data_IF_239285765394
#
_entry.id   IF_239285765394
#
_cell.length_a   1.000
_cell.length_b   1.000
_cell.length_c   1.000
_cell.angle_alpha   90.00
_cell.angle_beta   90.00
_cell.angle_gamma   90.00
#
_symmetry.space_group_name_H-M   'P 1'
#
loop_
_entity.id
_entity.type
_entity.pdbx_description
1 polymer ?
#
# COMPACT_ATOMS: atom_id res chain seq x y z
N UNK A 1 3.41 -0.56 12.65
CA UNK A 1 3.34 0.99 12.87
C UNK A 1 2.48 1.75 14.08
N UNK A 2 2.39 2.67 14.84
CA UNK A 2 1.41 3.24 15.26
C UNK A 2 0.16 3.56 14.75
N UNK A 3 -1.23 3.48 15.40
CA UNK A 3 -2.15 3.68 14.33
C UNK A 3 -3.16 4.20 15.75
N UNK A 4 -3.53 5.34 15.74
CA UNK A 4 -4.38 6.18 16.57
C UNK A 4 -5.72 5.68 16.07
N UNK A 5 -6.91 5.51 17.03
CA UNK A 5 -8.26 5.20 16.77
C UNK A 5 -9.02 5.87 15.76
N UNK A 6 -8.65 7.24 15.84
CA UNK A 6 -9.57 8.41 14.76
C UNK A 6 -8.60 7.66 13.47
N UNK A 7 -7.30 7.68 13.29
CA UNK A 7 -6.68 7.22 11.72
C UNK A 7 -6.53 5.46 11.73
N UNK A 8 -7.62 4.63 12.24
CA UNK A 8 -7.57 3.12 12.10
C UNK A 8 -8.37 3.04 10.39
N UNK A 9 -8.16 2.48 9.75
CA UNK A 9 -8.61 1.76 8.66
C UNK A 9 -10.50 1.41 9.07
N UNK A 10 -11.21 1.83 8.06
CA UNK A 10 -12.76 1.32 8.33
C UNK A 10 -13.04 -0.26 7.73
N UNK A 11 -12.05 -0.65 7.93
CA UNK A 11 -11.97 -1.93 7.20
C UNK A 11 -11.20 -2.39 5.85
N UNK A 12 -11.49 -3.86 4.94
CA UNK A 12 -10.74 -3.74 4.08
C UNK A 12 -11.00 -3.48 2.43
N UNK A 13 -12.85 -2.69 2.52
CA UNK A 13 -13.31 -2.20 1.56
C UNK A 13 -12.73 -0.86 1.17
N UNK A 14 -11.38 -0.08 2.48
CA UNK A 14 -10.88 0.70 2.61
C UNK A 14 -9.30 0.70 2.19
N UNK A 15 -8.83 -0.09 2.76
CA UNK A 15 -7.32 -0.27 2.51
C UNK A 15 -7.28 -0.99 1.71
N UNK A 16 -7.85 -2.07 0.78
CA UNK A 16 -7.83 -3.09 -0.22
C UNK A 16 -7.93 -1.87 -1.88
N UNK A 17 -8.54 -1.19 -1.96
CA UNK A 17 -8.68 -0.47 -3.42
C UNK A 17 -7.43 0.53 -3.26
N UNK A 18 -7.13 1.07 -2.48
CA UNK A 18 -5.98 2.16 -1.75
C UNK A 18 -4.30 0.63 -2.43
N UNK A 19 -4.30 0.51 -1.73
CA UNK A 19 -2.97 -0.68 -2.19
C UNK A 19 -3.39 -1.15 -3.55
N UNK A 20 -4.36 -1.75 -4.64
CA UNK A 20 -4.28 -1.71 -5.25
C UNK A 20 -4.24 -0.62 -6.79
N UNK A 21 -4.75 0.25 -6.21
CA UNK A 21 -4.30 1.48 -7.05
C UNK A 21 -3.08 2.13 -7.16
N UNK A 22 -2.73 1.82 -6.09
CA UNK A 22 -1.28 2.56 -5.83
C UNK A 22 -0.47 1.41 -6.32
N UNK A 23 0.00 -0.12 -6.39
CA UNK A 23 0.48 -0.86 -7.39
C UNK A 23 2.21 -0.56 -7.14
N UNK A 24 2.16 0.07 -6.34
CA UNK A 24 3.57 0.11 -6.22
C UNK A 24 3.91 0.51 -4.43
N UNK A 25 5.44 -0.30 -4.29
CA UNK A 25 5.53 -0.46 -2.77
C UNK A 25 7.03 -0.34 -2.18
N UNK A 26 7.73 -0.44 -1.04
CA UNK A 26 8.48 -1.37 -0.71
C UNK A 26 8.73 -2.42 -0.05
N UNK A 27 9.11 -3.21 -0.65
CA UNK A 27 9.25 -4.85 0.02
C UNK A 27 10.28 -4.73 0.48
N UNK A 28 9.89 -5.29 2.25
CA UNK A 28 11.06 -5.44 3.01
C UNK A 28 11.53 -6.53 3.50
N UNK A 29 12.35 -7.63 3.48
CA UNK A 29 12.90 -8.79 4.30
C UNK A 29 14.13 -8.20 5.11
N UNK A 30 14.19 -8.79 6.30
CA UNK A 30 14.84 -8.87 7.59
C UNK A 30 15.89 -9.45 7.07
N UNK A 31 16.44 -11.08 6.77
CA UNK A 31 16.72 -11.87 6.52
C UNK A 31 17.30 -12.46 8.12
N UNK A 32 18.52 -12.67 8.41
CA UNK A 32 18.65 -13.20 9.86
C UNK A 32 19.87 -12.34 10.09
N UNK A 33 20.56 -12.02 11.13
CA UNK A 33 21.79 -11.38 11.58
C UNK A 33 22.16 -10.78 10.20
N UNK A 34 21.50 -9.56 10.33
CA UNK A 34 21.62 -8.22 9.16
C UNK A 34 21.26 -7.35 10.14
N UNK A 35 22.25 -6.39 9.98
CA UNK A 35 22.51 -4.78 10.88
C UNK A 35 20.87 -3.93 10.12
N UNK A 36 20.76 -4.02 8.77
CA UNK A 36 19.81 -3.40 8.29
C UNK A 36 19.05 -4.31 7.33
N UNK A 37 17.30 -4.64 7.32
CA UNK A 37 16.66 -4.92 6.58
C UNK A 37 17.22 -4.65 4.81
N UNK A 38 16.51 -6.02 3.85
CA UNK A 38 17.25 -4.92 2.93
C UNK A 38 15.38 -5.20 1.99
N UNK A 39 15.65 -3.40 1.75
CA UNK A 39 14.44 -2.68 1.43
C UNK A 39 14.38 -2.46 -0.35
N UNK A 40 13.30 -3.12 -1.37
CA UNK A 40 13.01 -2.89 -2.35
C UNK A 40 12.19 -2.18 -3.04
N UNK A 41 12.20 -1.04 -3.45
CA UNK A 41 11.12 -0.75 -4.38
C UNK A 41 10.61 -1.69 -5.43
N UNK A 42 9.21 -2.11 -5.49
CA UNK A 42 8.98 -2.78 -6.35
C UNK A 42 7.04 -2.18 -7.05
N UNK A 43 7.50 -2.44 -8.03
CA UNK A 43 5.51 -2.85 -8.77
C UNK A 43 5.62 -4.16 -8.14
N UNK A 44 4.07 -4.31 -7.92
CA UNK A 44 3.14 -5.53 -7.31
C UNK A 44 1.70 -5.95 -8.02
N UNK A 45 1.22 -6.45 -7.98
CA UNK A 45 -0.02 -6.79 -7.82
C UNK A 45 -0.83 -8.00 -6.84
N UNK A 46 -1.84 -7.55 -6.44
CA UNK A 46 -2.65 -8.13 -5.01
C UNK A 46 -4.20 -8.69 -5.72
N UNK A 47 -4.22 -9.89 -5.62
CA UNK A 47 -5.20 -10.53 -5.45
C UNK A 47 -5.13 -11.62 -4.58
N UNK A 48 -6.45 -11.60 -4.60
CA UNK A 48 -7.34 -11.62 -3.16
C UNK A 48 -5.88 -11.73 -1.84
N UNK A 49 -5.66 -12.63 -1.17
CA UNK A 49 -4.08 -12.39 -0.38
C UNK A 49 -2.87 -12.37 -0.64
N UNK A 50 -3.00 -12.62 -2.19
CA UNK A 50 -1.61 -12.69 -2.29
C UNK A 50 -1.01 -11.97 -3.19
N UNK A 51 -0.01 -11.64 -3.18
CA UNK A 51 1.18 -11.05 -3.47
C UNK A 51 1.74 -10.95 -4.33
N UNK A 52 2.03 -10.73 -5.80
CA UNK A 52 3.22 -11.07 -7.20
C UNK A 52 3.81 -10.27 -7.32
N UNK A 53 5.53 -10.44 -7.19
CA UNK A 53 6.29 -9.27 -8.06
C UNK A 53 6.96 -10.29 -8.87
N UNK A 54 8.09 -9.88 -9.47
CA UNK A 54 9.19 -10.11 -9.93
C UNK A 54 10.77 -9.22 -9.98
N UNK A 55 11.32 -10.12 -9.29
CA UNK A 55 12.59 -8.98 -9.15
C UNK A 55 14.18 -9.69 -10.27
N UNK A 56 14.99 -8.82 -10.48
CA UNK A 56 15.85 -9.66 -11.14
C UNK A 56 16.68 -10.49 -10.24
N UNK A 57 17.22 -11.27 -11.04
CA UNK A 57 17.89 -12.49 -10.34
C UNK A 57 18.91 -12.29 -8.91
N UNK A 58 20.01 -11.64 -9.55
CA UNK A 58 20.66 -11.06 -8.80
C UNK A 58 20.53 -9.43 -7.80
N UNK A 59 19.09 -9.49 -7.53
CA UNK A 59 18.28 -8.86 -6.48
C UNK A 59 18.99 -9.29 -4.87
N UNK A 60 19.61 -8.69 -3.77
CA UNK A 60 19.90 -8.92 -2.71
C UNK A 60 19.05 -9.37 -1.41
N UNK A 61 17.73 -8.96 -1.94
CA UNK A 61 16.68 -9.72 -1.44
C UNK A 61 16.17 -10.87 -1.69
N UNK A 62 17.06 -11.95 -2.37
CA UNK A 62 17.14 -13.15 -2.50
C UNK A 62 17.84 -13.68 -0.99
N UNK A 63 18.92 -13.21 -0.99
CA UNK A 63 19.83 -14.16 -0.13
C UNK A 63 18.80 -13.45 1.31
N UNK A 64 18.59 -12.60 1.53
CA UNK A 64 17.36 -12.00 2.78
C UNK A 64 15.82 -13.07 2.82
N UNK A 65 15.08 -13.83 1.61
CA UNK A 65 14.71 -14.31 2.01
C UNK A 65 14.95 -15.98 2.47
N UNK A 66 16.36 -16.41 1.61
CA UNK A 66 16.81 -17.49 1.47
C UNK A 66 16.84 -17.93 3.27
N UNK A 67 17.44 -16.59 4.18
CA UNK A 67 17.70 -16.60 5.30
C UNK A 67 16.09 -16.68 6.25
N UNK A 68 15.25 -16.21 5.79
CA UNK A 68 13.93 -15.95 6.35
C UNK A 68 12.99 -15.24 5.06
N UNK A 69 12.24 -16.12 5.70
CA UNK A 69 10.88 -15.49 4.46
C UNK A 69 9.71 -14.87 4.51
N UNK A 70 10.26 -14.24 5.93
CA UNK A 70 8.47 -13.17 6.36
C UNK A 70 9.36 -12.34 5.58
N UNK A 71 8.66 -11.38 5.46
CA UNK A 71 8.37 -9.91 4.36
C UNK A 71 7.39 -9.07 5.07
N UNK A 72 7.08 -8.14 4.76
CA UNK A 72 6.72 -6.53 4.72
C UNK A 72 6.41 -6.11 3.72
N UNK A 73 5.53 -6.00 2.83
CA UNK A 73 5.31 -5.13 1.94
C UNK A 73 4.44 -3.55 2.67
N UNK A 74 6.00 -2.83 2.46
CA UNK A 74 5.21 -1.06 2.89
C UNK A 74 4.05 -0.36 2.10
N UNK A 75 2.94 -0.46 1.40
CA UNK A 75 2.32 0.67 0.43
C UNK A 75 1.96 2.16 1.31
N UNK A 76 2.90 3.37 0.61
CA UNK A 76 2.60 4.52 1.32
C UNK A 76 1.85 5.69 0.08
N UNK A 77 0.70 6.83 0.40
CA UNK A 77 0.35 7.55 -0.86
C UNK A 77 -0.84 8.37 -0.30
N UNK A 78 -1.18 9.28 -1.01
CA UNK A 78 -2.44 10.04 -1.15
C UNK A 78 -1.94 11.07 0.03
N UNK A 79 -0.47 11.74 0.30
CA UNK A 79 -0.17 12.66 1.20
C UNK A 79 -0.27 13.82 0.96
N UNK A 80 -0.80 14.93 2.05
CA UNK A 80 -0.64 16.09 1.77
C UNK A 80 -0.09 16.94 3.23
N UNK A 81 1.00 17.86 3.19
CA UNK A 81 1.04 19.17 4.50
C UNK A 81 -0.31 19.56 4.21
N UNK A 82 -0.68 20.06 5.93
CA UNK A 82 -1.58 20.38 6.27
C UNK A 82 -1.53 21.80 6.81
N UNK A 83 -1.14 23.26 6.60
CA UNK A 83 -0.87 23.95 6.97
C UNK A 83 -1.10 24.17 8.63
N UNK A 84 -0.75 25.06 9.90
CA UNK A 84 -1.11 25.30 11.30
C UNK A 84 -2.65 26.06 10.65
N UNK A 85 -2.39 27.41 9.59
CA UNK A 85 -3.83 28.08 9.50
C UNK A 85 -5.16 27.45 8.72
N UNK A 86 -4.54 26.14 8.15
CA UNK A 86 -6.03 25.32 7.11
C UNK A 86 -6.38 24.21 8.64
N UNK A 87 -6.37 24.31 10.12
CA UNK A 87 -7.06 23.86 11.36
C UNK A 87 -7.25 24.62 11.58
N UNK A 88 -7.89 25.64 11.74
CA UNK A 88 -8.76 26.91 12.13
C UNK A 88 -9.62 27.48 11.60
N UNK A 89 -10.75 27.99 11.96
CA UNK A 89 -12.22 28.14 11.52
C UNK A 89 -12.88 29.21 11.69
N UNK A 90 -13.14 30.23 11.25
CA UNK A 90 -13.53 31.64 11.36
C UNK A 90 -12.76 32.67 12.44
N UNK A 91 -12.75 32.74 14.17
CA UNK A 91 -12.32 33.80 14.42
C UNK A 91 -11.24 33.39 15.15
N UNK A 92 -10.63 32.00 15.21
CA UNK A 92 -9.74 31.19 16.04
C UNK A 92 -8.27 31.95 15.10
N UNK A 93 -7.60 32.05 16.01
CA UNK A 93 -6.14 32.40 15.97
C UNK A 93 -5.64 31.31 14.78
N UNK A 94 -5.38 31.55 13.32
CA UNK A 94 -4.69 30.83 12.73
C UNK A 94 -3.40 30.59 13.04
N UNK A 95 -2.21 30.94 13.76
CA UNK A 95 -1.34 30.08 14.86
C UNK A 95 -1.03 29.33 15.68
N UNK A 96 -2.58 29.71 16.57
CA UNK A 96 -2.98 27.66 17.51
C UNK A 96 -3.29 27.07 16.82
N UNK A 97 -3.38 26.42 15.03
CA UNK A 97 -3.60 25.31 14.65
C UNK A 97 -2.21 24.71 14.55
N UNK A 98 -2.60 23.44 14.91
CA UNK A 98 -1.54 22.55 15.07
C UNK A 98 -1.56 22.03 13.39
N UNK A 99 -0.17 22.35 12.48
CA UNK A 99 0.37 21.71 11.54
C UNK A 99 0.32 19.85 11.61
N UNK A 100 -0.06 19.26 10.52
CA UNK A 100 -0.17 18.25 9.98
C UNK A 100 0.34 17.81 8.42
N UNK A 101 0.72 16.03 8.44
CA UNK A 101 0.79 15.50 6.96
C UNK A 101 -0.50 14.52 7.02
N UNK A 102 -1.53 14.55 6.08
CA UNK A 102 -2.30 13.75 6.21
C UNK A 102 -2.07 12.50 5.12
N UNK A 103 -2.01 11.57 5.02
CA UNK A 103 -1.66 10.29 4.27
C UNK A 103 -2.62 9.09 5.19
N UNK A 104 -2.30 8.38 3.65
CA UNK A 104 -2.49 6.64 3.73
C UNK A 104 -1.29 5.88 3.73
N UNK A 105 -1.33 5.08 4.75
CA UNK A 105 0.11 4.05 4.46
C UNK A 105 -0.76 2.36 4.89
N UNK A 106 -0.63 1.20 4.15
CA UNK A 106 -0.54 0.03 4.64
C UNK A 106 0.64 -1.06 4.68
N UNK A 107 0.63 -1.23 5.66
CA UNK A 107 1.40 -2.96 6.24
C UNK A 107 1.26 -3.89 5.70
N UNK A 108 1.25 -4.20 4.86
CA UNK A 108 0.54 -6.23 4.81
C UNK A 108 2.35 -7.06 4.77
N UNK A 109 1.93 -8.10 5.59
CA UNK A 109 2.97 -9.16 6.55
C UNK A 109 2.75 -10.23 5.58
N UNK A 110 3.56 -10.84 5.41
CA UNK A 110 3.29 -12.54 5.28
C UNK A 110 4.55 -13.15 4.84
N UNK A 111 4.59 -14.30 3.94
CA UNK A 111 5.47 -15.02 3.74
C UNK A 111 5.84 -15.38 2.06
N UNK A 112 6.71 -14.96 1.70
CA UNK A 112 7.16 -15.50 0.35
C UNK A 112 8.01 -16.50 0.17
N UNK A 113 7.01 -16.82 -1.27
CA UNK A 113 7.38 -18.27 -1.95
C UNK A 113 8.48 -17.63 -3.14
N UNK A 114 9.51 -17.95 -3.69
CA UNK A 114 10.38 -17.48 -4.64
C UNK A 114 10.45 -18.71 -5.73
N UNK A 115 9.70 -18.19 -7.26
CA UNK A 115 9.62 -18.85 -8.03
C UNK A 115 10.80 -19.12 -9.20
N UNK A 116 11.37 -19.98 -9.48
CA UNK A 116 12.36 -20.00 -10.41
C UNK A 116 12.02 -20.93 -11.27
N UNK A 117 12.37 -20.16 -13.10
CA UNK A 117 11.94 -21.21 -14.52
C UNK A 117 12.96 -22.50 -14.26
N UNK A 118 14.37 -22.31 -13.59
CA UNK A 118 14.92 -23.18 -14.03
C UNK A 118 14.87 -24.71 -12.80
N UNK A 119 14.16 -24.63 -12.13
CA UNK A 119 13.38 -25.42 -11.40
C UNK A 119 12.41 -25.84 -11.04
N UNK A 120 11.57 -24.92 -11.62
CA UNK A 120 9.66 -24.85 -11.25
C UNK A 120 9.19 -24.46 -12.92
N UNK A 121 9.66 -24.92 -13.38
CA UNK A 121 8.76 -24.41 -15.37
C UNK A 121 7.65 -23.71 -15.24
N UNK A 122 6.95 -22.55 -15.64
CA UNK A 122 6.40 -22.02 -15.70
C UNK A 122 5.52 -21.30 -14.56
N UNK A 123 6.33 -21.18 -13.68
CA UNK A 123 6.42 -20.48 -12.09
C UNK A 123 6.71 -18.89 -12.39
N UNK A 124 7.47 -18.12 -12.58
CA UNK A 124 7.66 -16.97 -13.21
C UNK A 124 6.97 -16.66 -14.41
N UNK A 125 6.65 -17.43 -15.26
CA UNK A 125 6.05 -17.03 -16.79
C UNK A 125 4.61 -17.14 -15.97
N UNK A 126 3.76 -17.67 -14.74
CA UNK A 126 2.51 -17.09 -14.45
C UNK A 126 2.38 -15.68 -13.57
N UNK A 127 3.08 -15.78 -12.97
CA UNK A 127 3.75 -14.69 -11.82
C UNK A 127 4.04 -13.29 -13.05
N UNK A 128 4.58 -13.47 -14.14
CA UNK A 128 4.51 -12.21 -15.13
C UNK A 128 3.62 -12.14 -15.70
N UNK A 129 2.64 -12.87 -16.53
CA UNK A 129 1.34 -13.58 -17.33
C UNK A 129 0.43 -12.40 -16.71
N UNK A 130 0.18 -12.87 -15.21
CA UNK A 130 -0.68 -11.88 -14.15
C UNK A 130 -0.18 -11.02 -13.83
N UNK A 131 0.31 -10.24 -13.74
CA UNK A 131 0.80 -8.61 -13.82
C UNK A 131 0.47 -8.12 -14.96
N UNK A 132 1.52 -8.83 -16.00
CA UNK A 132 0.82 -7.96 -17.24
C UNK A 132 -0.64 -7.95 -17.45
N UNK A 133 -0.92 -8.38 -17.79
CA UNK A 133 -3.03 -8.99 -17.57
C UNK A 133 -3.71 -7.85 -16.68
N UNK A 134 -2.87 -7.61 -15.69
CA UNK A 134 -3.37 -6.57 -14.65
C UNK A 134 -2.96 -5.38 -15.06
N UNK A 135 -1.75 -5.21 -15.59
CA UNK A 135 -1.51 -3.87 -15.50
C UNK A 135 -1.38 -3.26 -17.06
N UNK A 136 -1.91 -3.91 -18.33
CA UNK A 136 -1.70 -3.98 -19.25
C UNK A 136 -3.41 -4.52 -19.86
N UNK A 137 -4.64 -4.51 -19.27
CA UNK A 137 -5.81 -5.29 -19.43
C UNK A 137 -6.07 -4.75 -21.28
N UNK A 138 -6.11 -3.97 -21.56
CA UNK A 138 -6.42 -3.83 -23.11
C UNK A 138 -4.85 -4.02 -24.41
N UNK A 139 -4.48 -4.76 -23.94
CA UNK A 139 -3.13 -5.60 -24.59
C UNK A 139 -3.24 -7.26 -24.42
N UNK A 140 -3.06 -7.58 -25.36
CA UNK A 140 -2.89 -9.06 -25.66
C UNK A 140 -1.39 -9.49 -25.42
N UNK A 141 -1.65 -10.29 -24.14
CA UNK A 141 -0.13 -10.97 -23.63
C UNK A 141 -0.01 -11.87 -24.13
N UNK A 142 1.54 -11.72 -25.09
CA UNK A 142 2.06 -13.09 -25.34
C UNK A 142 2.02 -14.14 -24.16
N UNK A 143 2.88 -15.19 -24.35
CA UNK A 143 3.24 -16.73 -23.16
C UNK A 143 4.78 -15.47 -23.37
N UNK A 144 5.19 -15.09 -21.36
CA UNK A 144 6.12 -14.51 -21.38
C UNK A 144 7.39 -15.71 -21.41
N UNK A 145 6.89 -17.18 -21.25
CA UNK A 145 8.13 -18.08 -21.70
C UNK A 145 8.21 -18.14 -22.95
N UNK A 146 7.27 -18.45 -23.81
CA UNK A 146 8.24 -18.31 -25.44
C UNK A 146 8.06 -17.17 -26.23
N UNK A 147 7.83 -15.82 -25.59
CA UNK A 147 8.13 -14.59 -26.14
C UNK A 147 9.83 -14.26 -25.96
N UNK A 148 9.46 -14.55 -24.14
CA UNK A 148 11.18 -14.15 -23.72
C UNK A 148 12.01 -15.16 -23.02
N UNK A 149 12.31 -16.35 -23.80
CA UNK A 149 12.68 -17.24 -23.05
C UNK A 149 13.86 -17.25 -22.83
N UNK A 150 14.93 -15.96 -22.95
CA UNK A 150 16.25 -15.49 -22.63
C UNK A 150 15.77 -14.49 -21.19
N UNK A 151 15.05 -14.02 -21.17
CA UNK A 151 14.43 -12.66 -20.17
C UNK A 151 14.05 -13.65 -19.16
N UNK A 152 13.27 -14.23 -19.24
CA UNK A 152 12.74 -15.17 -17.83
C UNK A 152 13.34 -15.94 -17.33
N UNK A 153 14.58 -16.18 -17.82
CA UNK A 153 15.53 -17.14 -17.02
C UNK A 153 16.54 -15.76 -16.21
N UNK A 154 16.69 -14.50 -16.78
CA UNK A 154 17.39 -13.31 -15.47
C UNK A 154 16.70 -13.38 -14.36
N UNK A 155 15.22 -13.27 -14.35
CA UNK A 155 14.45 -12.86 -13.27
C UNK A 155 14.01 -14.26 -12.06
N UNK A 156 13.36 -13.99 -11.06
CA UNK A 156 12.68 -14.47 -10.21
C UNK A 156 11.58 -13.77 -10.24
N UNK A 157 10.37 -14.64 -9.87
CA UNK A 157 8.86 -14.99 -9.18
C UNK A 157 8.93 -14.40 -7.79
N UNK A 158 8.07 -13.90 -7.10
CA UNK A 158 8.07 -13.97 -5.65
C UNK A 158 6.26 -13.85 -5.27
N UNK A 159 6.03 -15.02 -5.00
CA UNK A 159 4.52 -14.72 -4.36
C UNK A 159 4.40 -14.63 -2.88
N UNK A 160 3.91 -13.71 -2.24
CA UNK A 160 3.72 -13.64 -0.68
C UNK A 160 1.98 -13.69 -0.06
N UNK A 161 1.85 -14.82 0.43
CA UNK A 161 0.77 -15.45 1.13
C UNK A 161 0.80 -14.11 2.47
N UNK A 162 0.01 -13.24 1.90
CA UNK A 162 -0.46 -12.07 2.94
C UNK A 162 -1.51 -12.83 4.46
N UNK A 163 -0.91 -12.80 5.71
CA UNK A 163 -1.57 -13.14 6.59
C UNK A 163 -1.32 -12.40 7.89
N UNK A 164 -1.71 -11.03 7.47
CA UNK A 164 -1.72 -9.60 8.32
C UNK A 164 -1.56 -8.25 7.84
N UNK A 165 -2.23 -7.54 8.24
CA UNK A 165 -2.39 -6.01 7.56
C UNK A 165 -2.86 -4.91 8.37
N UNK A 166 -2.11 -4.08 8.33
CA UNK A 166 -2.29 -2.65 9.21
C UNK A 166 -2.20 -1.84 8.58
N UNK A 167 -3.11 -0.89 8.45
CA UNK A 167 -3.63 0.12 7.42
C UNK A 167 -4.23 1.44 8.60
N UNK A 168 -3.32 2.67 8.10
CA UNK A 168 -3.93 4.03 8.73
C UNK A 168 -3.90 4.89 7.62
N UNK A 169 -5.01 5.58 7.85
CA UNK A 169 -5.77 6.52 7.16
C UNK A 169 -5.92 7.43 8.15
N UNK A 170 -4.44 8.65 7.73
CA UNK A 170 -4.67 10.18 9.03
C UNK A 170 -5.14 11.17 7.83
N UNK A 171 -6.33 11.28 8.39
CA UNK A 171 -7.09 12.34 6.96
C UNK A 171 -8.08 13.32 8.27
N UNK A 172 -7.16 13.59 9.46
CA UNK A 172 -8.17 14.62 10.41
C UNK A 172 -9.16 13.94 11.14
N UNK A 173 -9.49 12.32 11.41
CA UNK A 173 -10.54 11.93 12.05
C UNK A 173 -10.62 11.91 13.42
N UNK A 174 -9.72 12.75 14.04
CA UNK A 174 -9.94 13.60 15.41
C UNK A 174 -10.12 14.69 15.49
N UNK A 175 -10.73 15.57 14.66
CA UNK A 175 -11.25 17.22 14.47
C UNK A 175 -12.95 16.60 14.16
N UNK A 176 -13.49 17.68 14.47
CA UNK A 176 -14.96 17.93 13.81
C UNK A 176 -14.84 17.98 12.56
N UNK A 177 -16.05 17.98 11.97
CA UNK A 177 -16.52 17.85 10.24
C UNK A 177 -16.59 19.57 9.75
N UNK A 178 -16.53 20.50 10.95
CA UNK A 178 -16.43 21.65 10.27
C UNK A 178 -14.89 22.25 10.26
N UNK A 179 -13.77 21.83 10.55
CA UNK A 179 -12.82 21.70 10.62
C UNK A 179 -11.88 21.29 9.43
N UNK A 180 -12.83 19.90 9.36
CA UNK A 180 -12.02 18.64 7.79
C UNK A 180 -12.36 19.39 6.67
N UNK A 181 -13.84 20.36 6.81
CA UNK A 181 -14.65 20.59 5.70
C UNK A 181 -13.79 21.78 4.99
N UNK A 182 -13.09 22.77 6.00
CA UNK A 182 -12.15 23.99 5.65
C UNK A 182 -10.95 23.66 4.81
N UNK A 183 -10.34 21.92 5.82
CA UNK A 183 -9.32 22.03 5.05
C UNK A 183 -9.44 21.30 3.88
N UNK A 184 -10.50 20.38 2.95
CA UNK A 184 -10.82 19.62 1.89
C UNK A 184 -11.23 21.21 1.23
N UNK A 185 -11.64 22.29 1.37
CA UNK A 185 -11.59 23.77 0.83
C UNK A 185 -10.35 24.53 0.25
N UNK A 186 -9.70 24.36 1.26
CA UNK A 186 -7.81 24.44 1.22
C UNK A 186 -7.29 23.45 0.58
N UNK A 187 -7.29 22.32 0.27
CA UNK A 187 -6.75 21.26 -0.65
C UNK A 187 -6.96 21.14 -2.34
N UNK A 188 -8.51 21.76 -2.39
CA UNK A 188 -9.22 21.77 -3.45
C UNK A 188 -8.49 23.20 -4.18
N UNK A 189 -8.57 24.15 -3.32
CA UNK A 189 -7.75 25.59 -4.03
C UNK A 189 -6.15 25.44 -4.42
N UNK A 190 -5.43 24.53 -3.87
CA UNK A 190 -4.23 24.78 -3.42
C UNK A 190 -3.86 23.69 -4.96
N UNK A 191 -4.39 22.36 -5.17
CA UNK A 191 -4.58 21.78 -5.85
C UNK A 191 -3.16 21.41 -6.06
N UNK A 192 -2.14 21.09 -5.37
CA UNK A 192 -0.51 20.28 -5.46
C UNK A 192 -0.81 18.95 -4.91
N UNK A 193 0.38 18.30 -5.45
CA UNK A 193 0.14 16.65 -5.64
C UNK A 193 -0.10 16.28 -4.00
N UNK A 194 -0.91 14.86 -4.54
CA UNK A 194 -1.47 14.54 -3.58
C UNK A 194 -2.59 15.21 -2.88
N UNK A 195 -3.06 16.58 -2.72
CA UNK A 195 -4.23 17.66 -2.20
C UNK A 195 -5.59 16.63 -3.06
N UNK A 196 -5.94 16.36 -3.92
CA UNK A 196 -7.31 16.01 -4.21
C UNK A 196 -7.47 14.45 -3.87
N UNK A 197 -6.03 13.77 -3.71
CA UNK A 197 -6.62 12.38 -3.17
C UNK A 197 -6.59 12.50 -1.36
N UNK A 198 -5.84 13.22 -1.16
CA UNK A 198 -6.09 13.70 0.64
C UNK A 198 -7.63 14.52 0.61
N UNK A 199 -8.15 15.25 0.06
CA UNK A 199 -9.43 15.77 -0.01
C UNK A 199 -10.52 14.58 -0.26
N UNK A 200 -10.11 13.62 -0.98
CA UNK A 200 -11.37 12.57 -1.31
C UNK A 200 -11.19 11.55 -0.30
N UNK A 201 -10.21 11.22 0.62
CA UNK A 201 -10.20 10.15 1.88
C UNK A 201 -10.64 11.46 2.80
N UNK A 202 -10.28 12.34 3.01
CA UNK A 202 -11.29 13.07 3.96
C UNK A 202 -13.20 13.23 4.13
N UNK A 203 -13.33 13.76 2.79
CA UNK A 203 -14.95 13.08 2.30
C UNK A 203 -15.46 11.82 2.62
N UNK A 204 -14.64 10.74 2.45
CA UNK A 204 -14.78 9.57 2.77
C UNK A 204 -15.64 9.22 3.99
N UNK A 205 -14.43 9.95 4.68
CA UNK A 205 -14.36 9.39 6.39
C UNK A 205 -15.46 10.39 6.84
N UNK A 206 -15.97 11.31 6.06
CA UNK A 206 -17.18 12.25 6.92
C UNK A 206 -18.36 11.16 6.68
N UNK A 207 -18.50 10.58 5.91
CA UNK A 207 -19.79 9.58 5.82
C UNK A 207 -19.63 9.02 7.75
N UNK A 208 -20.86 8.43 7.62
CA UNK A 208 -21.34 8.02 9.01
C UNK A 208 -20.38 6.17 8.75
N UNK A 209 -19.94 5.81 10.21
CA UNK A 209 -19.16 4.64 9.93
C UNK A 209 -20.13 3.46 9.76
N UNK A 210 -20.09 2.79 9.17
CA UNK A 210 -20.93 1.62 8.85
C UNK A 210 -20.72 0.51 10.20
N UNK A 211 -21.99 0.45 10.68
CA UNK A 211 -21.71 -0.37 11.88
C UNK A 211 -21.14 -1.60 12.03
N UNK A 212 -20.00 -1.71 13.02
CA UNK A 212 -18.70 -3.05 12.88
C UNK A 212 -19.71 -4.24 13.59
N UNK A 213 -19.50 -5.13 11.98
CA UNK A 213 -20.18 -6.34 12.00
C UNK A 213 -19.66 -7.63 12.54
N UNK A 214 -18.06 -7.54 12.41
CA UNK A 214 -16.81 -8.26 12.87
C UNK A 214 -16.62 -8.11 14.69
N UNK A 215 -17.76 -8.05 15.81
CA UNK A 215 -17.40 -8.37 17.16
C UNK A 215 -18.97 -8.48 17.66
N UNK A 216 -19.63 -9.68 17.81
CA UNK A 216 -20.23 -10.24 18.24
C UNK A 216 -20.25 -9.89 19.43
N UNK A 217 -20.95 -8.83 20.14
CA UNK A 217 -21.45 -8.76 21.81
C UNK A 217 -21.42 -10.10 22.48
N UNK A 218 -20.34 -10.62 23.37
CA UNK A 218 -20.89 -11.73 24.22
C UNK A 218 -21.96 -11.11 25.18
N UNK A 219 -23.28 -11.93 25.10
CA UNK A 219 -24.72 -11.61 25.79
C UNK A 219 -23.75 -12.13 27.25
#
# INVERSE_FOLDING_TARGET
>A
MYIAPADATLGEAEWRPFVEATGFGHLVAAGRNRDVPVVVPTQFLLEGDTIRLHLVRANPLFAALAENRRVLLSVAGDWAFIPSAWKTIGVEDPELGIPTTYYAAVQLTGTATVHDERHEPGGVADVLRRQLQALQPDIAVADPAVAHPRQIQSILGITIAVDSVSAKFKYGGNVDEAHRLAVVDHLQARQGPGDAAAAGHVVRRLAPRPPDTSNPRPH
#
